data_IF_687611195581
#
_entry.id   IF_687611195581
#
_cell.length_a   1.000
_cell.length_b   1.000
_cell.length_c   1.000
_cell.angle_alpha   90.00
_cell.angle_beta   90.00
_cell.angle_gamma   90.00
#
_symmetry.space_group_name_H-M   'P 1'
#
loop_
_entity.id
_entity.type
_entity.pdbx_description
1 polymer ?
#
# COMPACT_ATOMS: atom_id res chain seq x y z
N UNK A 1 -63.78 16.82 -13.18
CA UNK A 1 -62.12 16.62 -13.07
C UNK A 1 -61.46 16.24 -11.97
N UNK A 2 -61.95 15.12 -11.82
CA UNK A 2 -61.11 13.84 -10.67
C UNK A 2 -59.86 12.56 -11.47
N UNK A 3 -60.46 12.60 -12.68
CA UNK A 3 -59.95 11.56 -12.75
C UNK A 3 -58.20 11.77 -13.51
N UNK A 4 -57.89 13.08 -13.85
CA UNK A 4 -56.21 13.18 -14.23
C UNK A 4 -55.09 13.38 -13.31
N UNK A 5 -55.64 13.80 -11.99
CA UNK A 5 -54.95 13.88 -10.87
C UNK A 5 -54.60 12.05 -10.43
N UNK A 6 -55.61 11.37 -10.60
CA UNK A 6 -55.23 9.73 -10.21
C UNK A 6 -54.29 9.01 -10.77
N UNK A 7 -54.46 9.38 -11.84
CA UNK A 7 -53.54 8.69 -13.05
C UNK A 7 -52.04 9.51 -12.78
N UNK A 8 -51.58 10.60 -12.95
CA UNK A 8 -50.25 10.92 -12.29
C UNK A 8 -49.81 10.90 -10.99
N UNK A 9 -50.58 10.81 -9.72
CA UNK A 9 -50.29 10.26 -8.59
C UNK A 9 -49.69 8.72 -8.91
N UNK A 10 -50.46 7.73 -9.33
CA UNK A 10 -50.09 6.48 -9.67
C UNK A 10 -48.98 5.99 -10.61
N UNK A 11 -48.83 7.10 -11.62
CA UNK A 11 -47.75 7.02 -12.37
C UNK A 11 -46.26 7.19 -11.46
N UNK A 12 -46.72 8.47 -10.84
CA UNK A 12 -45.30 8.98 -9.83
C UNK A 12 -44.74 7.26 -8.65
N UNK A 13 -46.08 7.21 -8.31
CA UNK A 13 -46.01 5.77 -7.10
C UNK A 13 -45.05 4.68 -8.04
N UNK A 14 -45.04 4.28 -8.86
CA UNK A 14 -44.72 3.53 -9.82
C UNK A 14 -43.12 3.88 -10.23
N UNK A 15 -42.85 5.09 -10.54
CA UNK A 15 -41.35 5.74 -11.02
C UNK A 15 -40.75 5.17 -9.72
N UNK A 16 -41.33 5.95 -8.33
CA UNK A 16 -40.37 6.10 -7.55
C UNK A 16 -40.60 4.31 -6.42
N UNK A 17 -41.17 3.53 -6.56
CA UNK A 17 -41.31 2.14 -6.53
C UNK A 17 -40.28 1.25 -7.72
N UNK A 18 -40.04 1.48 -8.91
CA UNK A 18 -38.98 1.10 -9.77
C UNK A 18 -37.81 1.65 -9.40
N UNK A 19 -37.56 3.08 -8.58
CA UNK A 19 -36.44 3.57 -8.73
C UNK A 19 -35.49 2.93 -6.68
N UNK A 20 -36.28 2.34 -6.40
CA UNK A 20 -36.16 1.73 -5.25
C UNK A 20 -36.29 0.41 -5.42
N UNK A 21 -36.77 -0.14 -5.98
CA UNK A 21 -37.00 -1.73 -5.96
C UNK A 21 -35.23 -1.68 -7.12
N UNK A 22 -34.53 -0.79 -7.96
CA UNK A 22 -33.52 -0.48 -8.57
C UNK A 22 -32.28 -0.37 -7.89
N UNK A 23 -32.42 0.28 -6.69
CA UNK A 23 -31.61 0.41 -5.97
C UNK A 23 -31.39 -0.55 -4.38
N UNK A 24 -32.06 -1.36 -4.45
CA UNK A 24 -32.22 -2.38 -4.01
C UNK A 24 -31.46 -3.82 -4.31
N UNK A 25 -31.72 -3.73 -6.23
CA UNK A 25 -31.11 -5.05 -6.42
C UNK A 25 -29.85 -4.79 -7.03
N UNK A 26 -28.80 -3.69 -7.00
CA UNK A 26 -27.71 -3.00 -6.87
C UNK A 26 -26.93 -3.32 -5.97
N UNK A 27 -27.40 -3.44 -4.74
CA UNK A 27 -26.92 -4.08 -3.33
C UNK A 27 -26.17 -5.54 -3.88
N UNK A 28 -24.92 -5.62 -4.20
CA UNK A 28 -24.53 -7.05 -4.53
C UNK A 28 -24.11 -7.39 -2.72
N UNK A 29 -24.39 -8.14 -2.35
CA UNK A 29 -23.80 -8.38 -0.93
C UNK A 29 -22.33 -9.09 -1.34
N UNK A 30 -21.30 -8.59 -0.57
CA UNK A 30 -20.02 -8.76 -0.10
C UNK A 30 -20.23 -9.94 0.43
N UNK A 31 -20.12 -11.55 -0.30
CA UNK A 31 -20.01 -12.60 0.68
C UNK A 31 -19.10 -12.49 1.12
N UNK A 32 -18.72 -12.48 2.26
CA UNK A 32 -17.75 -12.99 3.22
C UNK A 32 -17.58 -14.15 3.77
N UNK A 33 -16.79 -15.21 3.35
CA UNK A 33 -16.46 -16.31 4.00
C UNK A 33 -16.24 -16.47 5.37
N UNK A 34 -16.77 -17.30 6.60
CA UNK A 34 -16.16 -17.12 7.86
C UNK A 34 -16.71 -15.86 8.52
N UNK A 35 -15.75 -15.42 9.41
CA UNK A 35 -15.63 -14.15 10.02
C UNK A 35 -14.40 -14.44 10.89
N UNK A 36 -13.28 -12.89 11.21
CA UNK A 36 -12.13 -12.60 11.77
C UNK A 36 -12.44 -12.15 12.82
N UNK A 37 -11.57 -12.16 14.17
CA UNK A 37 -11.89 -11.33 15.06
C UNK A 37 -10.86 -11.18 15.50
N UNK A 38 -10.02 -10.10 15.86
CA UNK A 38 -9.24 -8.89 16.35
C UNK A 38 -9.51 -8.97 17.80
N UNK A 39 -8.80 -9.91 19.21
CA UNK A 39 -8.92 -9.66 20.40
C UNK A 39 -8.88 -8.16 20.65
N UNK A 40 -7.68 -7.40 19.85
CA UNK A 40 -6.85 -5.64 19.85
C UNK A 40 -6.87 -5.52 18.55
N UNK A 41 -7.02 -4.18 17.66
CA UNK A 41 -6.99 -3.40 16.66
C UNK A 41 -5.26 -2.66 16.83
N UNK A 42 -5.00 -2.21 17.99
CA UNK A 42 -4.36 -1.18 18.19
C UNK A 42 -3.16 -2.46 19.33
N UNK A 43 -2.04 -2.83 18.84
CA UNK A 43 -0.89 -3.77 19.69
C UNK A 43 0.65 -2.58 19.61
N UNK A 44 1.08 -2.54 20.78
CA UNK A 44 2.62 -2.17 21.24
C UNK A 44 3.47 -3.21 20.53
N UNK A 45 4.96 -2.49 20.24
CA UNK A 45 6.24 -2.86 19.83
C UNK A 45 6.53 -3.90 20.93
N UNK A 46 6.55 -5.21 20.87
CA UNK A 46 7.37 -6.17 21.65
C UNK A 46 8.84 -6.74 21.19
N UNK A 47 10.12 -6.11 21.45
CA UNK A 47 10.91 -7.13 20.48
C UNK A 47 10.67 -7.11 19.10
N UNK A 48 11.09 -6.12 18.13
CA UNK A 48 10.52 -5.44 16.92
C UNK A 48 9.01 -6.37 16.24
N UNK A 49 8.70 -6.95 17.65
CA UNK A 49 7.15 -7.72 16.68
C UNK A 49 5.90 -7.15 17.30
N UNK A 50 5.06 -7.49 16.71
CA UNK A 50 3.58 -7.27 16.79
C UNK A 50 2.37 -8.33 17.14
N UNK A 51 2.11 -8.50 18.14
CA UNK A 51 1.63 -9.95 18.87
C UNK A 51 -0.22 -9.61 18.51
N UNK A 52 -0.83 -10.66 17.54
CA UNK A 52 -2.32 -10.27 17.25
C UNK A 52 -2.84 -11.58 17.94
N UNK A 53 -3.87 -11.94 18.57
CA UNK A 53 -4.46 -12.98 19.69
C UNK A 53 -6.16 -12.43 18.54
N UNK A 54 -6.24 -13.54 17.30
CA UNK A 54 -7.31 -13.75 16.60
C UNK A 54 -8.16 -14.54 17.03
N UNK A 55 -9.61 -14.84 16.87
CA UNK A 55 -10.40 -15.86 16.96
C UNK A 55 -10.81 -15.96 15.70
N UNK A 56 -10.19 -17.06 14.80
CA UNK A 56 -11.08 -17.24 13.57
C UNK A 56 -12.27 -18.22 13.13
N UNK A 57 -13.27 -17.82 12.64
CA UNK A 57 -14.34 -18.97 12.69
C UNK A 57 -14.67 -18.85 10.81
N UNK A 58 -14.05 -20.38 10.27
CA UNK A 58 -14.06 -20.63 8.75
C UNK A 58 -15.71 -20.61 8.54
N UNK A 59 -16.38 -20.50 9.35
CA UNK A 59 -17.96 -20.57 8.98
C UNK A 59 -18.67 -21.91 8.58
N UNK A 60 -17.65 -23.02 8.30
CA UNK A 60 -18.71 -24.62 8.23
C UNK A 60 -16.94 -25.10 8.86
N UNK A 61 -17.35 -26.89 9.01
CA UNK A 61 -16.23 -27.46 8.89
C UNK A 61 -15.19 -27.53 7.78
N UNK A 62 -13.83 -27.25 8.05
CA UNK A 62 -13.08 -27.11 7.24
C UNK A 62 -12.56 -28.52 6.65
N UNK A 63 -12.21 -28.59 5.40
CA UNK A 63 -11.99 -29.87 4.70
C UNK A 63 -10.29 -30.47 4.77
N UNK A 64 -9.68 -29.44 5.58
CA UNK A 64 -7.88 -29.74 6.16
C UNK A 64 -8.05 -29.65 7.25
N UNK A 65 -7.04 -29.92 8.44
CA UNK A 65 -6.71 -29.72 9.85
C UNK A 65 -5.65 -28.31 9.40
N UNK A 66 -5.29 -27.92 8.38
CA UNK A 66 -3.94 -26.84 8.34
C UNK A 66 -4.73 -26.05 7.21
N UNK A 67 -5.17 -24.86 7.15
CA UNK A 67 -5.74 -24.30 6.04
C UNK A 67 -4.09 -23.36 6.08
N UNK A 68 -4.03 -22.77 4.87
CA UNK A 68 -3.25 -21.53 4.26
C UNK A 68 -4.07 -20.36 4.15
N UNK A 69 -3.82 -19.13 4.71
CA UNK A 69 -4.08 -18.06 4.66
C UNK A 69 -3.48 -16.84 4.36
N UNK A 70 -3.43 -16.22 3.19
CA UNK A 70 -2.79 -14.69 3.10
C UNK A 70 -3.46 -13.17 3.44
N UNK A 71 -2.26 -13.08 4.82
CA UNK A 71 -3.05 -11.72 5.36
C UNK A 71 -2.52 -11.17 4.67
N UNK A 72 -3.52 -9.84 3.69
CA UNK A 72 -2.80 -8.85 3.15
C UNK A 72 -3.28 -7.57 3.29
N UNK A 73 -2.29 -6.87 3.91
CA UNK A 73 -1.67 -5.91 5.04
C UNK A 73 -1.66 -4.43 3.67
N UNK A 74 -2.47 -3.43 4.15
CA UNK A 74 -2.12 -2.20 3.31
C UNK A 74 -1.46 -1.34 4.14
N UNK A 75 -0.62 -0.59 3.92
CA UNK A 75 -0.24 0.65 5.36
C UNK A 75 -1.04 1.86 4.45
N UNK A 76 -1.90 2.54 5.34
CA UNK A 76 -3.07 3.54 4.76
C UNK A 76 -2.07 4.81 5.95
N UNK A 77 -1.31 4.17 6.79
CA UNK A 77 -1.01 5.64 7.87
C UNK A 77 1.08 5.38 8.44
N UNK A 78 1.98 5.95 8.16
CA UNK A 78 3.25 6.01 8.25
C UNK A 78 3.18 6.70 9.56
N UNK A 79 3.86 5.90 10.38
CA UNK A 79 4.12 6.97 11.77
C UNK A 79 5.35 7.50 11.81
N UNK A 80 5.74 8.56 11.39
CA UNK A 80 7.02 9.16 11.10
C UNK A 80 7.42 9.60 12.36
N UNK A 81 8.94 9.22 12.62
CA UNK A 81 9.64 9.51 14.16
C UNK A 81 10.36 10.74 13.44
N UNK A 82 10.36 11.97 13.76
CA UNK A 82 11.43 12.69 12.73
C UNK A 82 11.64 14.05 13.96
N UNK A 83 12.74 14.60 13.62
CA UNK A 83 13.32 15.90 14.32
C UNK A 83 13.62 17.05 12.97
N UNK A 84 13.06 17.81 13.92
CA UNK A 84 12.51 19.44 12.83
C UNK A 84 13.42 20.36 13.60
N UNK A 85 13.58 21.42 13.19
CA UNK A 85 14.36 22.55 13.41
C UNK A 85 13.31 23.70 14.84
N UNK A 86 12.63 23.20 14.47
CA UNK A 86 11.59 23.55 15.42
C UNK A 86 11.61 23.20 16.66
N UNK A 87 11.40 21.88 16.44
CA UNK A 87 11.29 20.78 17.90
C UNK A 87 12.62 20.57 18.40
N UNK A 88 12.53 20.56 19.76
CA UNK A 88 13.59 20.07 20.66
C UNK A 88 13.76 18.90 20.75
N UNK A 89 12.73 17.76 20.74
CA UNK A 89 13.16 16.49 20.34
C UNK A 89 12.14 15.84 19.97
N UNK A 90 12.75 14.65 19.47
CA UNK A 90 12.02 14.00 18.02
C UNK A 90 10.62 13.90 18.13
N UNK A 91 9.53 13.98 17.59
CA UNK A 91 8.23 14.16 17.54
C UNK A 91 7.53 12.76 16.29
N UNK A 92 6.52 12.08 16.80
CA UNK A 92 5.94 10.91 15.88
C UNK A 92 4.45 12.08 14.99
N UNK A 93 4.59 11.98 13.90
CA UNK A 93 3.74 12.53 13.04
C UNK A 93 3.27 11.47 12.27
N UNK A 94 1.77 11.97 12.12
CA UNK A 94 1.42 10.72 11.04
C UNK A 94 1.13 11.54 9.51
N UNK A 95 1.42 10.27 9.01
CA UNK A 95 1.56 10.35 7.32
C UNK A 95 0.74 10.12 6.61
N UNK A 96 -0.24 9.92 6.16
CA UNK A 96 -1.31 9.63 5.07
C UNK A 96 -0.36 9.02 4.30
N UNK A 97 -0.84 7.84 3.62
CA UNK A 97 0.03 6.98 2.73
C UNK A 97 -1.56 6.85 1.86
N UNK A 98 -0.72 6.42 0.50
CA UNK A 98 -1.50 6.43 -0.54
C UNK A 98 -0.65 5.73 -1.77
N UNK A 99 -1.56 4.79 -2.35
CA UNK A 99 -0.90 3.70 -3.73
C UNK A 99 -0.02 3.14 -3.32
N UNK A 100 -0.19 2.75 -1.91
CA UNK A 100 1.00 1.46 -1.35
C UNK A 100 0.55 0.17 -1.59
N UNK A 101 2.04 -0.59 -1.74
CA UNK A 101 1.41 -1.64 -2.71
C UNK A 101 1.50 -3.14 -1.33
N UNK A 102 0.66 -4.06 -1.64
CA UNK A 102 -0.11 -4.40 -0.22
C UNK A 102 1.66 -5.44 -0.01
N UNK A 103 1.41 -5.77 1.41
CA UNK A 103 2.77 -6.51 2.01
C UNK A 103 1.77 -8.04 2.26
N UNK A 104 2.08 -8.99 1.73
CA UNK A 104 1.16 -10.60 1.84
C UNK A 104 2.21 -11.40 2.88
N UNK A 105 1.23 -11.85 4.25
CA UNK A 105 1.93 -12.43 4.60
C UNK A 105 1.84 -13.65 4.92
N UNK A 106 2.02 -15.20 4.40
CA UNK A 106 1.04 -16.60 4.31
C UNK A 106 1.43 -17.09 5.75
N UNK A 107 0.05 -17.59 6.12
CA UNK A 107 0.32 -17.96 7.54
C UNK A 107 -0.72 -19.64 7.62
N UNK A 108 -0.30 -20.68 7.91
CA UNK A 108 -0.73 -21.91 8.06
C UNK A 108 -1.90 -21.97 9.21
N UNK A 109 -3.23 -22.01 9.49
CA UNK A 109 -4.00 -21.39 10.80
C UNK A 109 -5.01 -23.24 10.68
N UNK A 110 -4.22 -23.53 12.05
CA UNK A 110 -5.10 -25.15 12.59
C UNK A 110 -5.89 -25.03 12.87
N UNK A 111 -7.61 -25.89 12.25
CA UNK A 111 -8.13 -25.81 13.00
C UNK A 111 -8.64 -27.82 13.42
N UNK A 112 -7.56 -28.66 13.09
CA UNK A 112 -7.34 -29.58 13.88
C UNK A 112 -6.80 -29.37 15.22
N UNK A 113 -7.45 -30.39 16.52
CA UNK A 113 -6.66 -30.52 17.33
C UNK A 113 -5.75 -31.99 17.30
N UNK A 114 -4.85 -32.13 18.38
CA UNK A 114 -3.74 -33.75 18.01
C UNK A 114 -4.30 -34.81 17.71
N UNK A 115 -6.03 -34.63 18.15
CA UNK A 115 -6.50 -36.57 17.75
C UNK A 115 -6.92 -35.97 16.61
N UNK A 116 -6.96 -35.48 15.50
CA UNK A 116 -7.58 -34.65 13.97
C UNK A 116 -9.25 -34.45 14.46
N UNK A 117 -9.46 -33.89 15.25
CA UNK A 117 -10.82 -33.66 15.19
C UNK A 117 -11.03 -32.43 15.13
N UNK A 118 -11.40 -31.80 13.29
CA UNK A 118 -11.54 -30.48 12.79
C UNK A 118 -13.06 -29.78 13.71
N UNK A 119 -12.61 -28.55 14.00
CA UNK A 119 -13.61 -27.37 14.35
C UNK A 119 -13.55 -26.38 13.39
N UNK A 120 -14.44 -25.72 13.50
CA UNK A 120 -14.99 -24.77 12.83
C UNK A 120 -14.33 -23.29 13.45
N UNK A 121 -14.26 -23.48 14.58
CA UNK A 121 -13.60 -22.49 14.97
C UNK A 121 -12.28 -22.61 15.70
N UNK A 122 -11.64 -21.65 15.97
CA UNK A 122 -10.21 -22.06 16.72
C UNK A 122 -9.28 -20.03 16.93
N UNK A 123 -8.55 -20.16 18.24
CA UNK A 123 -7.77 -19.71 18.42
C UNK A 123 -6.23 -19.29 18.05
N UNK A 124 -6.08 -18.35 17.35
CA UNK A 124 -4.81 -18.20 16.65
C UNK A 124 -3.67 -16.96 17.03
N UNK A 125 -2.40 -17.22 17.08
CA UNK A 125 -2.02 -16.00 17.34
C UNK A 125 -1.00 -15.78 16.31
N UNK A 126 -0.09 -14.60 15.81
CA UNK A 126 0.54 -14.58 14.72
C UNK A 126 1.40 -12.94 15.69
N UNK A 127 2.56 -12.69 14.76
CA UNK A 127 3.33 -11.78 15.25
C UNK A 127 3.98 -11.06 13.39
N UNK A 128 3.40 -10.11 13.52
CA UNK A 128 4.29 -9.17 12.45
C UNK A 128 5.77 -8.93 13.63
N UNK A 129 6.48 -8.75 12.08
CA UNK A 129 7.87 -8.39 12.48
C UNK A 129 8.34 -7.30 11.87
N UNK A 130 9.31 -6.37 12.57
CA UNK A 130 9.92 -5.45 11.52
C UNK A 130 10.68 -5.95 10.55
N UNK A 131 11.56 -7.26 10.92
CA UNK A 131 12.64 -7.50 9.70
C UNK A 131 11.77 -7.88 8.75
N UNK A 132 10.63 -8.08 8.52
CA UNK A 132 9.88 -8.51 7.11
C UNK A 132 9.02 -7.32 6.94
N UNK A 133 9.65 -5.99 6.92
CA UNK A 133 9.25 -4.62 6.74
C UNK A 133 8.31 -3.88 7.08
N UNK A 134 7.77 -4.64 7.93
CA UNK A 134 6.65 -3.45 8.62
C UNK A 134 7.17 -2.43 10.13
N UNK A 135 6.74 -1.63 9.65
CA UNK A 135 6.83 -0.39 10.58
C UNK A 135 5.52 0.22 11.25
N UNK A 136 5.75 1.14 12.21
CA UNK A 136 4.79 1.51 12.92
C UNK A 136 3.74 2.48 12.42
N UNK A 137 2.28 2.28 12.42
CA UNK A 137 1.38 2.76 11.27
C UNK A 137 0.27 2.26 11.49
N UNK A 138 -0.85 2.85 10.90
CA UNK A 138 -2.08 2.64 10.52
C UNK A 138 -2.25 1.21 9.29
N UNK A 139 -2.96 -0.27 9.07
CA UNK A 139 -3.07 -0.84 7.98
C UNK A 139 -4.38 -1.25 8.07
N UNK A 140 -4.50 -1.89 6.54
CA UNK A 140 -5.36 -2.45 6.35
C UNK A 140 -5.53 -3.77 6.18
N UNK A 141 -6.09 -4.62 7.10
CA UNK A 141 -5.46 -6.29 6.93
C UNK A 141 -6.93 -6.56 6.46
N UNK A 142 -6.68 -7.57 5.24
CA UNK A 142 -7.32 -8.75 4.61
C UNK A 142 -7.49 -9.68 4.74
N UNK A 143 -7.85 -10.76 5.02
CA UNK A 143 -7.31 -12.07 5.22
C UNK A 143 -8.27 -12.47 3.99
N UNK A 144 -7.42 -13.58 3.13
CA UNK A 144 -7.90 -14.13 1.95
C UNK A 144 -7.41 -16.06 2.45
N UNK A 145 -8.13 -16.82 1.76
CA UNK A 145 -7.71 -17.95 1.80
C UNK A 145 -6.89 -18.50 0.61
N UNK A 146 -5.35 -19.19 0.66
CA UNK A 146 -4.65 -18.96 -0.56
C UNK A 146 -4.62 -19.92 -1.89
N UNK A 147 -6.34 -20.89 -1.34
CA UNK A 147 -6.59 -21.67 -2.08
C UNK A 147 -7.48 -21.37 -3.05
N UNK A 148 -8.68 -20.74 -2.81
CA UNK A 148 -9.24 -19.90 -3.40
C UNK A 148 -9.53 -18.17 -3.93
N UNK A 149 -8.91 -17.71 -2.96
CA UNK A 149 -8.80 -16.05 -2.66
C UNK A 149 -9.65 -15.44 -2.14
N UNK A 150 -11.00 -16.40 -1.41
CA UNK A 150 -11.78 -16.22 -0.74
C UNK A 150 -11.49 -15.31 0.51
N UNK A 151 -12.33 -14.30 0.74
CA UNK A 151 -12.18 -13.05 1.72
C UNK A 151 -13.17 -13.83 2.62
N UNK A 152 -11.90 -13.68 3.68
CA UNK A 152 -12.56 -13.91 5.51
C UNK A 152 -12.78 -12.90 6.02
N UNK A 153 -14.23 -12.48 6.23
CA UNK A 153 -14.92 -11.69 6.55
C UNK A 153 -14.47 -10.45 6.77
N UNK A 154 -14.58 -9.04 6.99
CA UNK A 154 -14.41 -7.81 6.53
C UNK A 154 -13.06 -7.24 6.47
N UNK A 155 -12.57 -6.27 5.61
CA UNK A 155 -11.28 -5.32 5.83
C UNK A 155 -11.60 -4.75 7.13
N UNK A 156 -10.30 -5.10 7.88
CA UNK A 156 -10.36 -4.26 9.33
C UNK A 156 -9.21 -3.45 9.32
N UNK A 157 -9.46 -2.12 9.66
CA UNK A 157 -8.09 -1.73 9.88
C UNK A 157 -7.43 -1.82 11.53
N UNK A 158 -6.04 -1.97 11.48
CA UNK A 158 -5.16 -2.18 12.84
C UNK A 158 -4.49 -1.34 12.78
N UNK A 159 -3.68 -0.94 13.97
CA UNK A 159 -2.69 -0.11 14.14
C UNK A 159 -1.52 -0.57 14.78
N UNK A 160 -0.19 -0.59 14.38
CA UNK A 160 0.66 -1.31 15.07
C UNK A 160 1.69 0.34 15.66
N UNK A 161 2.02 0.07 16.82
CA UNK A 161 2.49 1.24 18.23
C UNK A 161 3.51 1.07 18.32
N UNK A 162 4.75 1.82 18.20
CA UNK A 162 6.14 1.27 17.93
C UNK A 162 6.73 2.61 17.44
N UNK A 163 8.37 3.02 17.92
CA UNK A 163 9.04 4.03 17.38
C UNK A 163 9.60 3.18 15.57
N UNK A 164 9.39 4.25 14.91
CA UNK A 164 10.03 4.19 14.03
C UNK A 164 11.50 4.77 13.72
N UNK A 165 12.29 4.32 12.73
CA UNK A 165 13.48 4.96 12.56
C UNK A 165 13.56 6.88 12.40
N UNK A 166 14.56 7.15 13.08
CA UNK A 166 14.53 8.42 13.38
C UNK A 166 15.02 8.89 12.31
N UNK A 167 14.14 10.19 11.60
CA UNK A 167 14.61 10.96 10.43
C UNK A 167 15.13 12.45 10.39
N UNK A 168 16.15 12.50 10.50
CA UNK A 168 16.44 14.13 10.19
C UNK A 168 16.03 15.15 9.21
N UNK A 169 15.24 16.03 9.56
CA UNK A 169 14.34 16.89 9.04
C UNK A 169 15.22 18.40 8.57
N UNK A 170 15.95 18.66 9.58
CA UNK A 170 16.67 19.89 9.66
C UNK A 170 17.67 20.39 8.65
N UNK A 171 17.17 21.51 8.38
CA UNK A 171 18.13 22.33 7.08
C UNK A 171 19.07 22.16 7.22
N UNK A 172 19.96 21.87 5.99
CA UNK A 172 20.99 21.14 5.82
C UNK A 172 21.57 22.97 5.32
N UNK A 173 21.80 23.69 6.16
CA UNK A 173 22.22 25.57 5.61
C UNK A 173 23.78 25.00 5.45
N UNK A 174 23.87 25.26 3.91
CA UNK A 174 25.33 25.37 2.83
C UNK A 174 25.76 26.63 3.35
N UNK A 175 26.30 26.90 4.42
CA UNK A 175 27.13 27.61 4.14
C UNK A 175 28.47 28.10 3.70
N UNK A 176 28.64 28.32 2.02
CA UNK A 176 29.61 28.26 1.64
C UNK A 176 30.18 29.51 2.39
N UNK A 177 31.26 29.31 2.49
CA UNK A 177 32.54 29.94 3.17
C UNK A 177 32.76 31.09 2.19
N UNK A 178 32.29 32.17 2.43
CA UNK A 178 32.38 33.56 1.17
C UNK A 178 33.62 33.86 1.18
N UNK A 179 33.87 34.00 -0.18
CA UNK A 179 35.16 34.01 -0.84
C UNK A 179 35.23 35.42 0.09
N UNK A 180 36.80 35.45 0.50
CA UNK A 180 37.47 36.80 0.59
C UNK A 180 37.02 37.33 -0.27
N UNK A 181 36.90 38.75 -0.69
CA UNK A 181 37.82 39.55 -1.87
C UNK A 181 38.72 39.84 -1.24
N UNK A 182 39.63 39.92 -2.17
CA UNK A 182 41.24 40.25 -1.98
C UNK A 182 41.48 41.72 -2.02
N UNK A 183 41.00 42.45 -0.64
CA UNK A 183 41.29 43.69 -0.84
C UNK A 183 42.91 44.32 -1.07
N UNK A 184 42.97 45.01 -2.51
CA UNK A 184 44.07 45.09 -3.28
C UNK A 184 44.38 46.88 -2.21
N UNK A 185 45.74 46.85 -2.05
CA UNK A 185 46.26 48.15 -1.88
C UNK A 185 47.90 48.13 -1.16
N UNK A 186 49.13 48.93 -1.29
CA UNK A 186 50.09 48.27 -1.55
C UNK A 186 51.18 48.79 -0.42
N UNK A 187 52.42 48.13 -0.85
CA UNK A 187 53.68 48.04 0.37
C UNK A 187 54.52 49.85 0.64
N UNK A 188 54.98 49.58 2.29
CA UNK A 188 56.34 49.99 1.99
C UNK A 188 56.65 50.14 3.65
N UNK A 189 57.23 49.39 4.04
CA UNK A 189 58.74 49.28 4.80
C UNK A 189 59.05 50.21 6.21
N UNK A 190 59.41 49.93 6.89
CA UNK A 190 60.71 49.48 7.32
C UNK A 190 60.70 48.83 8.90
N UNK A 191 61.49 47.94 8.74
CA UNK A 191 62.14 47.12 10.03
C UNK A 191 62.93 47.87 10.93
N UNK A 192 63.71 47.44 12.20
CA UNK A 192 64.03 46.22 12.86
C UNK A 192 64.29 46.03 14.36
N UNK A 193 63.87 44.91 15.14
CA UNK A 193 65.25 44.71 14.98
C UNK A 193 65.00 43.03 16.35
N UNK A 194 65.22 41.90 16.25
CA UNK A 194 65.21 41.33 17.52
C UNK A 194 64.74 39.79 16.91
N UNK A 195 66.54 38.84 17.18
CA UNK A 195 66.90 38.10 17.19
C UNK A 195 65.55 36.53 16.53
N UNK A 196 65.58 36.14 15.48
CA UNK A 196 65.78 35.44 14.54
C UNK A 196 66.73 34.13 15.48
N UNK A 197 67.16 32.17 14.62
CA UNK A 197 66.14 31.29 14.58
C UNK A 197 66.97 30.23 15.18
N UNK A 198 66.12 28.52 14.99
CA UNK A 198 66.78 28.09 13.82
C UNK A 198 66.47 26.30 13.43
N UNK A 199 65.96 25.73 12.83
CA UNK A 199 65.90 25.39 11.60
C UNK A 199 65.90 23.80 11.96
N UNK A 200 65.67 22.68 11.37
CA UNK A 200 65.18 22.24 9.36
C UNK A 200 64.09 21.56 9.52
N UNK A 201 63.18 21.63 8.54
CA UNK A 201 63.43 20.93 7.49
C UNK A 201 63.83 19.26 7.06
N UNK A 202 63.71 18.77 6.68
CA UNK A 202 63.09 18.48 5.36
C UNK A 202 62.18 17.57 5.19
N UNK A 203 61.35 17.45 4.17
CA UNK A 203 60.26 16.69 3.00
C UNK A 203 60.99 15.39 2.93
N UNK A 204 60.11 14.70 1.85
CA UNK A 204 59.05 13.75 1.65
C UNK A 204 59.33 12.50 1.20
N UNK A 205 59.16 11.63 1.71
CA UNK A 205 58.59 10.04 0.22
C UNK A 205 57.92 9.88 0.36
N UNK A 206 56.97 10.22 -1.28
CA UNK A 206 56.31 9.74 -2.32
C UNK A 206 56.72 8.31 -2.26
N UNK A 207 55.81 6.93 -2.15
CA UNK A 207 55.54 5.84 -2.84
C UNK A 207 54.54 5.05 -2.62
N UNK A 208 53.50 4.98 -3.55
CA UNK A 208 52.84 4.07 -3.92
C UNK A 208 53.48 3.05 -4.74
N UNK A 209 53.30 1.87 -4.58
CA UNK A 209 53.00 0.46 -5.55
C UNK A 209 51.85 0.09 -4.98
N UNK A 210 50.77 -0.25 -5.79
CA UNK A 210 50.75 -1.05 -7.19
C UNK A 210 50.82 -2.44 -7.25
N UNK A 211 49.54 -3.06 -7.43
CA UNK A 211 49.81 -4.06 -7.83
C UNK A 211 50.03 -5.34 -7.13
N UNK A 212 48.81 -5.97 -6.43
CA UNK A 212 48.94 -7.96 -6.69
C UNK A 212 48.02 -8.48 -7.11
N UNK A 213 47.52 -8.69 -8.47
CA UNK A 213 46.37 -9.45 -9.37
C UNK A 213 46.52 -11.00 -8.27
N UNK A 214 45.49 -11.56 -8.69
CA UNK A 214 45.39 -12.71 -7.79
C UNK A 214 45.60 -13.60 -9.46
N UNK A 215 46.27 -14.79 -8.84
CA UNK A 215 46.75 -16.24 -10.03
C UNK A 215 45.73 -16.54 -10.29
N UNK A 216 44.79 -16.57 -11.45
CA UNK A 216 44.74 -17.48 -12.54
C UNK A 216 44.44 -18.69 -12.34
N UNK A 217 43.34 -18.62 -13.46
CA UNK A 217 42.95 -19.97 -14.25
C UNK A 217 42.11 -21.33 -13.70
N UNK A 218 40.98 -21.67 -14.02
CA UNK A 218 39.88 -22.39 -15.36
C UNK A 218 38.96 -22.25 -14.65
N UNK A 219 37.66 -21.76 -15.57
CA UNK A 219 36.88 -22.59 -16.44
C UNK A 219 35.74 -21.57 -16.63
N UNK A 220 35.58 -21.26 -18.13
CA UNK A 220 34.50 -20.52 -18.69
C UNK A 220 33.34 -21.38 -18.40
N UNK A 221 32.42 -21.39 -18.24
CA UNK A 221 30.90 -22.14 -18.50
C UNK A 221 30.19 -20.46 -19.36
N UNK A 222 30.10 -20.44 -20.47
CA UNK A 222 29.47 -19.65 -20.92
C UNK A 222 28.05 -19.73 -21.10
N UNK A 223 27.02 -19.08 -20.96
CA UNK A 223 25.44 -19.77 -21.10
C UNK A 223 25.27 -19.69 -22.65
N UNK A 224 24.55 -20.53 -23.16
CA UNK A 224 24.24 -20.81 -24.53
C UNK A 224 23.33 -19.57 -25.45
N UNK A 225 23.82 -19.59 -26.63
CA UNK A 225 23.48 -18.20 -27.31
C UNK A 225 21.77 -18.72 -27.31
N UNK A 226 20.60 -18.44 -26.74
CA UNK A 226 19.27 -17.97 -27.09
C UNK A 226 19.25 -17.19 -28.32
N UNK A 227 18.71 -17.50 -29.49
CA UNK A 227 18.72 -17.17 -30.54
C UNK A 227 17.46 -16.17 -30.32
N UNK A 228 17.15 -15.11 -30.82
CA UNK A 228 16.59 -14.21 -31.10
C UNK A 228 15.91 -14.07 -32.59
N UNK A 229 14.74 -14.72 -32.48
CA UNK A 229 13.80 -14.25 -33.47
C UNK A 229 12.90 -15.19 -33.94
N UNK A 230 11.57 -15.79 -33.27
CA UNK A 230 10.25 -16.08 -33.64
C UNK A 230 9.06 -15.05 -33.29
N UNK A 231 8.73 -14.07 -33.49
CA UNK A 231 8.09 -13.41 -33.38
C UNK A 231 6.42 -14.68 -34.44
N UNK A 232 5.60 -15.03 -33.74
CA UNK A 232 4.59 -16.26 -34.13
C UNK A 232 3.80 -16.37 -33.11
N UNK A 233 2.61 -16.24 -33.51
CA UNK A 233 0.98 -16.99 -33.16
C UNK A 233 0.58 -16.72 -31.56
N UNK A 234 -0.13 -15.50 -31.20
CA UNK A 234 -0.89 -15.24 -30.33
C UNK A 234 -2.07 -16.28 -29.99
N UNK A 235 -1.90 -17.53 -28.83
CA UNK A 235 -3.12 -17.62 -28.81
C UNK A 235 -4.29 -16.90 -27.99
N UNK A 236 -5.15 -16.88 -29.38
CA UNK A 236 -6.70 -16.12 -28.97
C UNK A 236 -7.12 -17.00 -27.89
N UNK A 237 -7.73 -16.01 -26.84
CA UNK A 237 -8.74 -16.21 -26.40
C UNK A 237 -9.84 -15.69 -26.93
N UNK A 238 -10.89 -16.38 -27.62
CA UNK A 238 -11.88 -16.02 -28.12
C UNK A 238 -12.56 -15.59 -26.84
N UNK A 239 -12.93 -14.00 -26.55
CA UNK A 239 -14.28 -13.69 -25.70
C UNK A 239 -15.08 -14.32 -26.65
N UNK A 240 -15.90 -15.00 -26.34
CA UNK A 240 -17.30 -15.37 -26.63
C UNK A 240 -18.01 -13.76 -26.19
N UNK A 241 -18.71 -13.65 -28.18
CA UNK A 241 -19.24 -12.47 -28.09
C UNK A 241 -20.71 -12.42 -27.52
N UNK A 242 -20.85 -11.61 -26.75
CA UNK A 242 -22.40 -11.23 -26.49
C UNK A 242 -22.38 -9.93 -27.30
N UNK A 243 -22.64 -10.20 -28.24
CA UNK A 243 -23.11 -9.09 -29.21
C UNK A 243 -24.55 -8.48 -28.81
N UNK A 244 -24.73 -7.10 -29.22
CA UNK A 244 -26.38 -6.79 -28.96
C UNK A 244 -26.48 -5.84 -27.91
N UNK A 245 -26.37 -4.65 -27.41
CA UNK A 245 -27.16 -3.93 -27.60
C UNK A 245 -28.46 -4.05 -26.31
N UNK A 246 -27.56 -3.74 -24.67
CA UNK A 246 -28.81 -3.64 -23.86
C UNK A 246 -28.00 -2.10 -23.19
N UNK A 247 -27.49 -1.49 -24.03
CA UNK A 247 -27.52 -0.06 -23.29
C UNK A 247 -28.12 1.52 -23.41
N UNK A 248 -28.45 1.13 -25.13
CA UNK A 248 -29.37 1.98 -25.64
C UNK A 248 -30.96 1.86 -25.25
N UNK A 249 -31.48 0.75 -24.76
CA UNK A 249 -33.33 0.54 -24.75
C UNK A 249 -33.08 0.89 -23.42
N UNK A 250 -32.52 1.39 -22.02
CA UNK A 250 -32.41 2.39 -21.06
C UNK A 250 -33.01 3.55 -20.77
N UNK A 251 -31.69 3.89 -21.70
CA UNK A 251 -31.27 5.58 -22.12
C UNK A 251 -32.68 5.71 -23.41
N UNK A 252 -33.11 4.90 -24.01
CA UNK A 252 -34.29 5.16 -25.40
C UNK A 252 -35.79 5.54 -24.26
N UNK A 253 -35.93 4.67 -23.20
CA UNK A 253 -37.12 4.32 -22.65
C UNK A 253 -37.50 6.05 -21.35
N UNK A 254 -36.25 6.22 -21.26
CA UNK A 254 -36.52 7.39 -19.99
C UNK A 254 -36.76 8.48 -20.95
N UNK A 255 -36.22 8.60 -22.33
CA UNK A 255 -36.49 10.12 -23.41
C UNK A 255 -37.56 9.68 -23.65
N UNK A 256 -38.28 8.87 -24.30
CA UNK A 256 -39.45 8.36 -24.54
C UNK A 256 -40.61 9.18 -23.65
N UNK A 257 -40.30 8.74 -22.54
CA UNK A 257 -41.40 9.38 -21.55
C UNK A 257 -41.23 10.60 -21.30
N UNK A 258 -40.01 11.19 -21.39
CA UNK A 258 -39.96 12.69 -21.01
C UNK A 258 -40.33 13.62 -22.37
N UNK A 259 -40.61 13.20 -23.80
CA UNK A 259 -41.02 13.30 -24.57
C UNK A 259 -42.82 13.12 -24.93
N UNK A 260 -43.28 12.62 -24.20
CA UNK A 260 -44.97 12.26 -24.14
C UNK A 260 -45.73 13.13 -23.12
N UNK A 261 -44.45 13.59 -22.18
CA UNK A 261 -44.84 13.76 -20.98
C UNK A 261 -45.03 16.22 -21.32
N UNK A 262 -44.02 16.28 -22.11
CA UNK A 262 -43.49 17.40 -22.90
C UNK A 262 -44.92 17.91 -23.74
N UNK A 263 -45.00 16.89 -24.66
CA UNK A 263 -46.11 16.81 -25.88
C UNK A 263 -47.53 17.26 -25.26
N UNK A 264 -47.91 16.67 -24.41
CA UNK A 264 -49.11 16.90 -23.60
C UNK A 264 -49.19 17.78 -23.01
N UNK A 265 -48.47 18.98 -22.43
CA UNK A 265 -48.08 20.18 -21.72
C UNK A 265 -48.28 21.14 -22.86
N UNK A 266 -47.92 20.60 -24.33
CA UNK A 266 -48.19 22.10 -25.45
C UNK A 266 -49.92 21.92 -25.91
N UNK A 267 -50.49 20.59 -25.53
CA UNK A 267 -51.75 20.58 -26.20
C UNK A 267 -52.78 21.48 -25.25
N UNK A 268 -52.56 22.08 -24.25
CA UNK A 268 -53.69 22.43 -23.24
C UNK A 268 -53.03 24.16 -22.81
N UNK A 269 -52.48 24.91 -23.64
CA UNK A 269 -52.38 25.66 -23.33
C UNK A 269 -53.42 27.07 -24.95
#
# INVERSE_FOLDING_TARGET
>A
MHSSRVSFLLRSVLVAAAVVMGWVTLSSPALAFGTFNLKQTSVEEADGRWKFNVEVDYGSKPHLGHVPFDFVLVQKVYYEYSITDTDKAPVQRRKPMHNQEPQREQMDIAFADARGDLWQRTKFSFALRRDRGFSAGEYSLTVKRSSDGAVLGRPMNITLNGQNELIDRRAIVFAGEPKKKPDAKPASTDKPEGAKPEEAAEEPTDTVPEDVEPPDSEEAAAPPPVDKKAKGAGCGCRAVGNDGTSGLASALGVLLLGLTVWSRRRGRA
#
